data_IF_480097657993
#
_entry.id   IF_480097657993
#
_cell.length_a   1.000
_cell.length_b   1.000
_cell.length_c   1.000
_cell.angle_alpha   90.00
_cell.angle_beta   90.00
_cell.angle_gamma   90.00
#
_symmetry.space_group_name_H-M   'P 1'
#
loop_
_entity.id
_entity.type
_entity.pdbx_description
1 polymer ?
#
# COMPACT_ATOMS: atom_id res chain seq x y z
N UNK A 1 11.50 -3.49 10.97
CA UNK A 1 11.30 -4.63 10.16
C UNK A 1 12.53 -5.50 9.49
N UNK A 2 13.68 -4.54 9.43
CA UNK A 2 14.76 -4.89 9.20
C UNK A 2 15.33 -6.13 10.13
N UNK A 3 15.26 -6.41 11.34
CA UNK A 3 15.68 -7.77 12.29
C UNK A 3 14.48 -8.66 12.70
N UNK A 4 13.64 -8.47 11.16
CA UNK A 4 12.45 -9.69 11.01
C UNK A 4 12.81 -10.47 10.17
N UNK A 5 13.75 -9.74 8.97
CA UNK A 5 13.98 -10.45 7.96
C UNK A 5 12.98 -9.94 6.98
N UNK A 6 12.08 -9.22 6.94
CA UNK A 6 11.27 -8.48 5.95
C UNK A 6 11.62 -8.07 4.61
N UNK A 7 10.95 -8.12 3.84
CA UNK A 7 11.03 -7.58 2.33
C UNK A 7 10.18 -7.23 2.21
N UNK A 8 8.83 -7.52 1.93
CA UNK A 8 7.56 -7.29 1.57
C UNK A 8 6.32 -6.83 2.62
N UNK A 9 5.61 -5.80 2.51
CA UNK A 9 5.04 -5.24 3.35
C UNK A 9 3.39 -4.92 2.50
N UNK A 10 2.60 -5.10 2.76
CA UNK A 10 1.27 -5.36 2.76
C UNK A 10 0.63 -3.49 3.65
N UNK A 11 0.20 -3.07 3.13
CA UNK A 11 0.01 -1.61 3.84
C UNK A 11 -1.54 -1.45 3.38
N UNK A 12 -2.74 -1.45 4.71
CA UNK A 12 -4.17 -1.43 4.78
C UNK A 12 -4.43 -0.08 5.78
N UNK A 13 -5.41 0.29 5.77
CA UNK A 13 -5.83 1.04 6.66
C UNK A 13 -6.20 2.63 6.45
N UNK A 14 -6.36 3.87 7.02
CA UNK A 14 -7.20 4.96 6.43
C UNK A 14 -6.33 6.52 7.58
N UNK A 15 -6.37 7.21 6.93
CA UNK A 15 -6.84 7.70 5.47
C UNK A 15 -5.48 7.43 4.12
N UNK A 16 -6.35 6.53 2.86
CA UNK A 16 -4.97 7.19 2.02
C UNK A 16 -4.34 7.54 1.74
N UNK A 17 -4.90 8.83 1.87
CA UNK A 17 -3.96 9.90 1.16
C UNK A 17 -2.91 10.86 2.63
N UNK A 18 -3.30 9.75 3.65
CA UNK A 18 -2.58 10.47 4.64
C UNK A 18 -1.45 9.75 5.35
N UNK A 19 -2.43 8.90 6.55
CA UNK A 19 -0.81 7.75 6.65
C UNK A 19 -0.83 6.32 5.82
N UNK A 20 -1.75 6.37 5.04
CA UNK A 20 -1.10 4.64 4.15
C UNK A 20 -0.55 6.08 3.23
N UNK A 21 -0.82 6.55 2.68
CA UNK A 21 0.41 7.07 1.70
C UNK A 21 1.80 7.59 1.90
N UNK A 22 1.69 8.40 3.52
CA UNK A 22 3.15 8.52 4.02
C UNK A 22 4.14 7.08 4.75
N UNK A 23 3.19 6.06 5.15
CA UNK A 23 3.67 4.90 5.56
C UNK A 23 4.41 4.15 3.56
N UNK A 24 3.39 4.16 3.39
CA UNK A 24 4.15 3.15 1.93
C UNK A 24 5.06 3.95 0.89
N UNK A 25 5.09 5.18 1.27
CA UNK A 25 6.30 6.30 1.02
C UNK A 25 7.74 5.59 1.60
N UNK A 26 6.88 5.76 2.92
CA UNK A 26 8.50 5.57 3.87
C UNK A 26 9.08 3.98 3.49
N UNK A 27 8.19 3.32 3.23
CA UNK A 27 8.78 1.57 3.04
C UNK A 27 9.03 1.46 1.95
N UNK A 28 8.78 2.18 0.64
CA UNK A 28 9.24 2.34 -0.70
C UNK A 28 10.72 2.78 -0.68
N UNK A 29 10.98 3.92 0.24
CA UNK A 29 11.96 4.26 0.20
C UNK A 29 13.36 3.69 0.97
N UNK A 30 12.84 2.74 1.70
CA UNK A 30 13.47 1.87 2.61
C UNK A 30 13.82 0.14 1.78
N UNK A 31 13.38 0.33 0.56
CA UNK A 31 13.51 -0.83 -0.50
C UNK A 31 12.37 -2.14 -0.01
N UNK A 32 11.13 -1.95 0.53
CA UNK A 32 10.11 -2.83 0.79
C UNK A 32 9.39 -2.98 -0.45
N UNK A 33 9.23 -4.37 -0.84
CA UNK A 33 8.40 -4.81 -1.85
C UNK A 33 6.85 -4.07 -1.18
N UNK A 34 6.45 -3.16 -1.32
CA UNK A 34 4.97 -2.72 -0.90
C UNK A 34 3.66 -2.82 -1.53
N UNK A 35 2.80 -3.66 -1.11
CA UNK A 35 1.52 -3.91 -1.94
C UNK A 35 0.35 -3.70 -1.01
N UNK A 36 -0.51 -2.57 -1.64
CA UNK A 36 -1.65 -2.25 -1.42
C UNK A 36 -3.16 -2.84 -2.19
N UNK A 37 -3.84 -3.73 -1.12
CA UNK A 37 -5.12 -3.96 -1.36
C UNK A 37 -5.90 -2.80 -1.51
N UNK A 38 -6.81 -2.42 -2.77
CA UNK A 38 -7.93 -1.04 -2.79
C UNK A 38 -8.98 -1.37 -2.16
N UNK A 39 -9.18 -2.45 -1.70
CA UNK A 39 -10.63 -2.48 -0.75
C UNK A 39 -10.05 -2.23 0.31
N UNK A 40 -9.12 -2.13 0.72
CA UNK A 40 -8.89 -2.40 2.48
C UNK A 40 -8.04 -1.01 2.85
N UNK A 41 -8.40 0.31 1.99
CA UNK A 41 -8.31 1.26 2.41
C UNK A 41 -9.18 2.26 1.91
N UNK A 42 -9.36 3.50 2.52
CA UNK A 42 -10.21 4.88 2.20
C UNK A 42 -9.51 6.56 2.47
N UNK A 43 -10.20 7.44 1.76
CA UNK A 43 -10.01 8.85 2.10
C UNK A 43 -11.28 9.11 2.50
N UNK A 44 -11.22 10.56 2.85
CA UNK A 44 -12.66 11.17 3.02
C UNK A 44 -13.42 11.88 1.91
N UNK A 45 -12.50 12.16 0.88
CA UNK A 45 -12.90 12.33 -0.78
C UNK A 45 -12.61 11.74 -1.62
N UNK A 46 -13.26 11.22 -2.89
CA UNK A 46 -12.86 10.68 -3.85
C UNK A 46 -11.69 11.06 -4.96
N UNK A 47 -11.75 12.28 -4.31
CA UNK A 47 -10.76 13.36 -5.56
C UNK A 47 -9.33 12.62 -5.12
N UNK A 48 -8.73 12.78 -3.55
CA UNK A 48 -7.87 12.55 -2.58
C UNK A 48 -7.62 11.12 -2.27
N UNK A 49 -8.74 9.76 -2.66
CA UNK A 49 -8.25 8.60 -2.82
C UNK A 49 -7.47 8.61 -4.49
N UNK A 50 -8.34 8.65 -5.25
CA UNK A 50 -7.76 8.63 -6.63
C UNK A 50 -6.04 9.26 -6.53
N UNK A 51 -6.50 10.53 -6.37
CA UNK A 51 -5.04 11.43 -6.83
C UNK A 51 -3.68 10.53 -5.72
N UNK A 52 -4.15 9.64 -4.11
CA UNK A 52 -2.90 9.17 -3.66
C UNK A 52 -2.57 7.64 -4.39
N UNK A 53 -3.65 6.98 -4.43
CA UNK A 53 -3.52 5.66 -5.37
C UNK A 53 -3.00 6.27 -6.90
N UNK A 54 -3.09 7.12 -7.81
CA UNK A 54 -2.25 7.35 -8.75
C UNK A 54 -0.79 7.40 -8.44
N UNK A 55 -0.38 8.14 -7.44
CA UNK A 55 0.98 8.32 -7.17
C UNK A 55 1.65 6.59 -6.48
N UNK A 56 1.08 6.18 -5.60
CA UNK A 56 1.33 4.10 -5.60
C UNK A 56 1.58 3.65 -6.95
N UNK A 57 0.74 3.46 -7.45
CA UNK A 57 1.03 2.78 -9.07
C UNK A 57 2.26 3.13 -9.93
N UNK A 58 2.03 4.66 -9.97
CA UNK A 58 3.66 5.37 -10.27
C UNK A 58 4.89 4.90 -9.54
N UNK A 59 5.17 4.93 -8.79
CA UNK A 59 6.08 5.04 -8.23
C UNK A 59 6.27 4.18 -6.69
N UNK A 60 5.29 3.87 -5.79
CA UNK A 60 5.55 3.26 -4.40
C UNK A 60 4.97 2.15 -3.88
N UNK A 61 4.46 1.62 -4.60
CA UNK A 61 3.17 0.48 -4.05
C UNK A 61 2.50 -0.31 -5.47
N UNK A 62 2.39 -1.49 -5.46
CA UNK A 62 1.67 -2.26 -6.06
C UNK A 62 0.38 -2.22 -5.55
N UNK A 63 -0.81 -1.72 -6.18
CA UNK A 63 -2.27 -1.50 -6.13
C UNK A 63 -2.72 -2.71 -6.46
N UNK A 64 -3.55 -3.49 -5.58
CA UNK A 64 -3.95 -5.05 -6.08
C UNK A 64 -5.39 -5.08 -5.68
N UNK A 65 -6.10 -5.89 -6.35
CA UNK A 65 -7.37 -6.49 -5.09
C UNK A 65 -7.20 -7.32 -4.07
N UNK A 66 -7.81 -6.74 -3.21
CA UNK A 66 -8.03 -7.80 -1.66
C UNK A 66 -7.68 -9.21 -2.18
N UNK A 67 -8.86 -9.87 -2.78
CA UNK A 67 -8.82 -11.33 -3.19
C UNK A 67 -7.50 -11.56 -3.94
N UNK A 68 -6.43 -10.76 -4.97
CA UNK A 68 -5.26 -11.29 -5.73
C UNK A 68 -4.08 -11.10 -4.52
N UNK A 69 -4.47 -10.41 -3.56
CA UNK A 69 -3.32 -10.35 -2.00
C UNK A 69 -3.27 -11.71 -1.23
N UNK A 70 -4.77 -11.96 -0.95
CA UNK A 70 -5.43 -13.32 0.20
C UNK A 70 -4.74 -14.49 -0.72
N UNK A 71 -4.84 -14.55 -1.90
CA UNK A 71 -4.43 -15.63 -3.09
C UNK A 71 -2.91 -16.03 -2.91
N UNK A 72 -2.28 -14.63 -2.70
CA UNK A 72 -0.89 -14.56 -3.03
C UNK A 72 0.02 -15.31 -1.93
N UNK A 73 -0.80 -14.70 -0.51
CA UNK A 73 -0.40 -15.28 0.53
C UNK A 73 -0.36 -16.65 1.16
N UNK A 74 -1.65 -17.16 0.66
CA UNK A 74 -1.66 -18.57 0.93
C UNK A 74 -1.03 -19.62 0.01
N UNK A 75 -0.02 -19.28 -0.85
CA UNK A 75 1.15 -20.02 -1.64
C UNK A 75 2.64 -19.67 -0.90
#
# INVERSE_FOLDING_TARGET
MRGLDIESLVVVGIATNVCVESTIRDASYRDYNVFLPIEATASYTVEQEIGAIGNFEFAFARVVSLDNMINKLKK
#
